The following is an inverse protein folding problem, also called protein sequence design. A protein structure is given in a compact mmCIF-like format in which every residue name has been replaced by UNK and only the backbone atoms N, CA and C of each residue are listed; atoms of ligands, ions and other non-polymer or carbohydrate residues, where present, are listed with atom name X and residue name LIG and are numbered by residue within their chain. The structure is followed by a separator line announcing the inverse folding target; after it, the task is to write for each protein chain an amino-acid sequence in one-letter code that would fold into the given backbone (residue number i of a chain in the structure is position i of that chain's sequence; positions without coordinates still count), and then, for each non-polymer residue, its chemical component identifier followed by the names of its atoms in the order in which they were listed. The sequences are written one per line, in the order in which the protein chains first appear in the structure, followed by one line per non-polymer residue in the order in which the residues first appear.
data_IF_948195481805
#
_entry.id   IF_948195481805
#
_cell.length_a   1.000
_cell.length_b   1.000
_cell.length_c   1.000
_cell.angle_alpha   90.00
_cell.angle_beta   90.00
_cell.angle_gamma   90.00
#
_symmetry.space_group_name_H-M   'P 1'
#
loop_
_entity.id
_entity.type
_entity.pdbx_description
1 polymer ?
#
# COMPACT_ATOMS: atom_id res chain seq x y z
N UNK A 1 15.85 3.23 -15.07
CA UNK A 1 14.32 2.75 -14.20
C UNK A 1 14.70 2.68 -12.71
N UNK A 2 13.61 2.92 -12.02
CA UNK A 2 13.44 2.99 -10.57
C UNK A 2 12.75 2.43 -10.01
N UNK A 3 13.25 1.96 -8.81
CA UNK A 3 12.26 0.80 -7.95
C UNK A 3 12.25 0.97 -6.85
N UNK A 4 10.98 1.37 -6.09
CA UNK A 4 10.47 1.21 -5.08
C UNK A 4 10.91 -0.08 -3.85
N UNK A 5 11.57 -0.50 -3.11
CA UNK A 5 11.88 -1.99 -2.17
C UNK A 5 11.19 -1.76 -1.24
N UNK A 6 9.86 -2.12 -0.30
CA UNK A 6 9.23 -1.98 0.83
C UNK A 6 8.96 -3.49 1.38
N UNK A 7 8.44 -3.43 2.49
CA UNK A 7 8.03 -5.05 3.21
C UNK A 7 7.28 -4.72 4.51
N UNK A 8 6.67 -5.84 5.26
CA UNK A 8 6.42 -5.66 6.37
C UNK A 8 5.18 -4.88 6.65
N UNK A 9 3.87 -4.41 6.28
CA UNK A 9 2.86 -3.68 5.67
C UNK A 9 1.83 -4.07 6.80
N UNK A 10 1.75 -5.53 7.10
CA UNK A 10 0.64 -5.76 7.77
C UNK A 10 -0.61 -5.67 8.08
N UNK A 11 -1.40 -5.34 6.94
CA UNK A 11 -2.64 -3.97 6.66
C UNK A 11 -3.84 -5.00 7.36
N UNK A 12 -4.25 -4.01 8.73
CA UNK A 12 -5.43 -4.55 9.34
C UNK A 12 -4.67 -5.06 10.91
N UNK A 13 -3.37 -4.61 10.96
CA UNK A 13 -2.83 -4.96 12.09
C UNK A 13 -3.45 -4.32 13.76
N UNK A 14 -3.30 -4.10 14.89
CA UNK A 14 -3.65 -3.38 16.02
C UNK A 14 -2.44 -3.38 16.52
N UNK A 15 -2.64 -2.61 17.67
CA UNK A 15 -1.77 -1.95 18.72
C UNK A 15 -2.37 -2.07 19.86
N UNK A 16 -2.19 -2.67 20.82
CA UNK A 16 -2.64 -2.50 22.43
C UNK A 16 -4.42 -2.74 22.00
N UNK A 17 -5.13 -3.18 21.07
CA UNK A 17 -6.26 -3.46 20.85
C UNK A 17 -7.20 -2.10 19.72
N UNK A 18 -6.14 -0.99 19.96
CA UNK A 18 -5.98 -0.09 18.85
C UNK A 18 -6.07 -0.34 17.61
N UNK A 19 -6.85 -0.20 16.88
CA UNK A 19 -6.81 -0.50 15.32
C UNK A 19 -6.14 0.30 14.59
N UNK A 20 -5.37 -0.30 13.49
CA UNK A 20 -4.09 0.81 12.83
C UNK A 20 -4.32 1.18 11.94
N UNK A 21 -5.55 1.05 11.30
CA UNK A 21 -6.01 1.20 9.69
C UNK A 21 -6.28 2.73 9.21
N UNK A 22 -6.61 3.70 9.90
CA UNK A 22 -6.23 4.87 9.91
C UNK A 22 -4.88 5.73 9.54
N UNK A 23 -4.26 4.68 10.28
CA UNK A 23 -2.29 4.95 10.08
C UNK A 23 -1.40 4.18 9.10
N UNK A 24 -2.41 3.15 8.39
CA UNK A 24 -1.89 2.79 7.59
C UNK A 24 -2.32 3.14 6.47
N UNK A 25 -3.47 3.66 5.99
CA UNK A 25 -3.86 4.29 5.01
C UNK A 25 -2.90 5.68 4.67
N UNK A 26 -2.68 6.23 6.06
CA UNK A 26 -1.70 7.35 5.84
C UNK A 26 -0.47 7.37 5.51
N UNK A 27 0.04 6.12 5.60
CA UNK A 27 1.51 5.04 5.17
C UNK A 27 1.44 5.14 3.50
N UNK A 28 0.28 4.82 3.27
CA UNK A 28 -0.06 4.70 1.86
C UNK A 28 0.09 5.67 1.06
N UNK A 29 -1.12 6.69 1.52
CA UNK A 29 -0.71 8.23 0.90
C UNK A 29 0.53 8.53 0.52
N UNK A 30 1.52 8.58 1.60
CA UNK A 30 2.74 8.89 1.65
C UNK A 30 3.41 8.54 1.05
N UNK A 31 3.42 7.02 0.94
CA UNK A 31 4.18 6.01 -0.01
C UNK A 31 3.64 6.47 -1.74
N UNK A 32 2.16 6.74 -2.09
CA UNK A 32 2.44 6.95 -3.25
C UNK A 32 2.82 8.56 -3.59
N UNK A 33 2.69 9.23 -2.72
CA UNK A 33 3.50 10.63 -2.91
C UNK A 33 4.75 10.51 -2.88
N UNK A 34 5.61 9.46 -2.45
CA UNK A 34 7.14 9.58 -2.70
C UNK A 34 7.35 8.63 -4.04
N UNK A 35 6.20 8.26 -4.59
CA UNK A 35 6.50 7.01 -5.76
C UNK A 35 6.32 8.31 -7.01
N UNK A 36 5.29 9.22 -6.80
CA UNK A 36 5.07 10.14 -7.78
C UNK A 36 6.51 11.52 -7.70
N UNK A 37 6.74 11.80 -7.14
CA UNK A 37 7.67 12.49 -6.67
C UNK A 37 9.33 12.12 -7.36
N UNK A 38 9.28 10.96 -7.30
CA UNK A 38 10.55 10.08 -7.25
C UNK A 38 10.06 9.35 -8.57
N UNK A 39 9.65 9.61 -9.50
CA UNK A 39 9.34 8.99 -11.01
C UNK A 39 9.55 7.24 -10.51
N UNK A 40 8.85 6.87 -9.86
CA UNK A 40 9.21 5.09 -9.54
C UNK A 40 8.35 4.73 -10.37
N UNK A 41 8.96 3.83 -11.34
CA UNK A 41 8.58 2.79 -12.19
C UNK A 41 8.24 1.39 -11.71
N UNK A 42 8.65 1.28 -10.48
CA UNK A 42 8.22 -0.28 -10.07
C UNK A 42 8.24 0.21 -8.30
N UNK A 43 7.26 -0.61 -7.49
CA UNK A 43 7.06 -0.65 -6.10
C UNK A 43 6.94 -2.44 -6.09
N UNK A 44 8.39 -2.78 -5.49
CA UNK A 44 8.25 -3.94 -4.93
C UNK A 44 7.76 -4.49 -3.47
N UNK A 45 6.67 -5.36 -2.92
CA UNK A 45 6.93 -5.62 -1.90
C UNK A 45 6.86 -6.89 -1.36
N UNK A 46 8.17 -7.14 -0.76
CA UNK A 46 8.54 -8.25 0.07
C UNK A 46 8.06 -8.99 0.72
N UNK A 47 6.59 -9.30 0.25
CA UNK A 47 5.89 -10.46 1.99
C UNK A 47 5.14 -9.26 2.59
N UNK A 48 4.62 -10.04 3.90
CA UNK A 48 3.79 -9.58 4.75
C UNK A 48 2.84 -8.41 4.80
N UNK A 49 1.97 -8.48 3.30
CA UNK A 49 0.83 -7.22 3.44
C UNK A 49 -0.08 -7.36 4.09
N UNK A 50 -0.25 -8.26 4.63
CA UNK A 50 -1.70 -8.46 5.39
C UNK A 50 -1.17 -9.26 6.79
N UNK A 51 -1.74 -8.65 7.51
CA UNK A 51 -1.83 -8.94 8.95
C UNK A 51 -1.95 -10.38 9.47
N UNK A 52 -2.82 -10.53 8.58
CA UNK A 52 -3.82 -12.40 9.33
C UNK A 52 -4.20 -12.86 7.45
N UNK A 53 -4.17 -14.32 7.25
CA UNK A 53 -3.97 -14.92 6.26
C UNK A 53 -5.47 -14.73 6.11
N UNK A 54 -6.71 -14.36 6.17
CA UNK A 54 -7.88 -14.08 6.23
C UNK A 54 -8.41 -12.73 6.88
N UNK A 55 -7.45 -11.60 5.52
CA UNK A 55 -8.08 -9.95 6.21
C UNK A 55 -9.47 -9.86 6.08
N UNK A 56 -9.91 -8.72 6.71
CA UNK A 56 -10.98 -8.16 6.72
C UNK A 56 -11.22 -7.28 5.22
N UNK A 57 -12.68 -7.62 5.06
CA UNK A 57 -13.07 -6.24 3.99
C UNK A 57 -12.36 -5.18 3.67
N UNK A 58 -12.42 -4.14 4.77
CA UNK A 58 -11.89 -2.71 4.83
C UNK A 58 -10.19 -2.73 4.74
N UNK A 59 -9.67 -3.74 5.04
CA UNK A 59 -8.38 -3.91 5.08
C UNK A 59 -8.32 -4.45 3.61
N UNK A 60 -8.72 -5.13 2.96
CA UNK A 60 -8.52 -5.70 1.54
C UNK A 60 -8.47 -4.50 0.59
N UNK A 61 -10.09 -3.78 0.88
CA UNK A 61 -10.57 -2.49 -0.02
C UNK A 61 -8.92 -0.85 0.32
N UNK A 62 -8.63 -1.32 1.30
CA UNK A 62 -7.26 -0.40 1.88
C UNK A 62 -6.47 -0.46 0.74
N UNK A 63 -6.05 -2.05 0.38
CA UNK A 63 -4.82 -2.29 -0.41
C UNK A 63 -5.33 -1.72 -2.23
N UNK A 64 -6.37 -1.96 -1.93
CA UNK A 64 -7.60 -1.83 -3.77
C UNK A 64 -7.52 -0.84 -3.81
N UNK A 65 -8.11 0.75 -2.66
CA UNK A 65 -8.09 1.99 -3.05
C UNK A 65 -6.64 2.45 -3.35
N UNK A 66 -5.32 2.17 -2.71
CA UNK A 66 -4.00 1.89 -3.07
C UNK A 66 -3.82 1.73 -4.54
N UNK A 67 -4.14 0.67 -5.07
CA UNK A 67 -3.79 0.53 -6.23
C UNK A 67 -4.28 0.87 -7.77
N UNK A 68 -5.97 1.13 -7.71
CA UNK A 68 -6.69 2.34 -8.19
C UNK A 68 -6.17 3.46 -8.25
N UNK A 69 -5.67 3.72 -7.54
CA UNK A 69 -5.29 5.68 -7.16
C UNK A 69 -3.83 5.78 -7.96
N UNK A 70 -3.22 4.56 -7.87
CA UNK A 70 -2.26 4.18 -8.97
C UNK A 70 -2.05 4.37 -10.27
N UNK A 71 -3.10 3.48 -10.84
CA UNK A 71 -3.86 3.17 -12.10
C UNK A 71 -4.17 4.60 -12.77
N UNK A 72 -3.93 5.98 -12.79
CA UNK A 72 -5.21 7.13 -12.76
C UNK A 72 -3.99 7.63 -13.27
N UNK A 73 -2.33 7.43 -12.71
CA UNK A 73 -1.21 7.85 -13.28
C UNK A 73 -0.87 7.24 -14.47
N UNK A 74 -1.21 7.97 -15.97
CA UNK A 74 -1.10 7.43 -17.18
C UNK A 74 -1.64 5.91 -17.33
N UNK A 75 -1.82 5.69 -18.61
CA UNK A 75 -2.17 4.36 -19.04
C UNK A 75 -1.10 4.20 -19.91
N UNK A 76 0.38 3.88 -19.82
CA UNK A 76 1.64 3.59 -20.00
C UNK A 76 1.55 1.65 -20.10
N UNK A 77 0.66 0.95 -19.58
CA UNK A 77 0.89 -0.34 -18.86
C UNK A 77 -0.51 -0.72 -20.03
N UNK A 78 -0.41 -1.04 -21.72
CA UNK A 78 -0.78 -1.84 -22.14
C UNK A 78 0.21 -2.18 -22.92
#
# INVERSE_FOLDING_TARGET
MRLLHTSDWHLGRSFHGVGMLDAQRNFIEQLLAVVREQSVDVVLIAGDVYDRALPGLDVVKLLDDASYGSRMLEPRWC
#
